data_IF_522238195416
#
_entry.id   IF_522238195416
#
_cell.length_a   1.000
_cell.length_b   1.000
_cell.length_c   1.000
_cell.angle_alpha   90.00
_cell.angle_beta   90.00
_cell.angle_gamma   90.00
#
_symmetry.space_group_name_H-M   'P 1'
#
loop_
_entity.id
_entity.type
_entity.pdbx_description
1 polymer ?
#
# COMPACT_ATOMS: atom_id res chain seq x y z
N UNK A 1 -0.07 0.13 -22.38
CA UNK A 1 -0.18 -0.31 -20.70
C UNK A 1 -1.07 0.79 -20.46
N UNK A 2 -2.15 0.55 -19.43
CA UNK A 2 -3.42 1.18 -19.39
C UNK A 2 -2.60 2.06 -17.98
N UNK A 3 -2.74 3.13 -17.90
CA UNK A 3 -2.05 3.83 -16.84
C UNK A 3 -2.89 3.42 -15.63
N UNK A 4 -2.10 3.40 -14.91
CA UNK A 4 -2.70 2.54 -13.36
C UNK A 4 -3.98 3.29 -12.97
N UNK A 5 -5.17 3.03 -12.16
CA UNK A 5 -6.26 3.75 -12.06
C UNK A 5 -5.56 4.18 -10.65
N UNK A 6 -4.79 4.21 -9.88
CA UNK A 6 -4.59 5.31 -8.19
C UNK A 6 -3.30 5.89 -8.66
N UNK A 7 -2.93 5.66 -9.94
CA UNK A 7 -1.55 6.92 -10.03
C UNK A 7 -2.46 7.91 -10.77
N UNK A 8 -3.36 7.87 -11.79
CA UNK A 8 -3.89 8.74 -12.08
C UNK A 8 -4.70 9.43 -11.14
N UNK A 9 -5.19 8.76 -10.47
CA UNK A 9 -6.12 9.30 -9.23
C UNK A 9 -5.32 10.17 -8.12
N UNK A 10 -3.98 9.99 -7.80
CA UNK A 10 -2.66 10.35 -7.17
C UNK A 10 -2.69 11.73 -7.99
N UNK A 11 -2.09 11.43 -9.14
CA UNK A 11 -1.88 12.64 -9.95
C UNK A 11 -2.89 13.79 -10.29
N UNK A 12 -4.25 13.59 -10.20
CA UNK A 12 -5.21 14.19 -10.16
C UNK A 12 -5.73 14.71 -9.17
N UNK A 13 -5.08 14.54 -7.89
CA UNK A 13 -5.13 15.22 -6.40
C UNK A 13 -4.42 15.82 -6.09
N UNK A 14 -3.13 15.67 -6.56
CA UNK A 14 -1.86 16.94 -6.62
C UNK A 14 -2.11 17.92 -7.66
N UNK A 15 -2.80 17.61 -8.81
CA UNK A 15 -2.53 18.64 -9.35
C UNK A 15 -3.81 19.57 -9.49
N UNK A 16 -4.83 18.69 -7.95
CA UNK A 16 -6.16 19.82 -7.43
C UNK A 16 -5.88 20.52 -6.55
N UNK A 17 -5.41 20.11 -5.58
CA UNK A 17 -4.87 20.26 -4.68
C UNK A 17 -3.86 20.43 -3.31
N UNK A 18 -2.36 19.66 -4.69
CA UNK A 18 -1.26 20.28 -4.42
C UNK A 18 -0.48 22.12 -4.57
N UNK A 19 0.10 22.21 -3.98
CA UNK A 19 1.19 23.67 -4.30
C UNK A 19 1.72 23.54 -5.67
N UNK A 20 2.45 24.29 -6.14
CA UNK A 20 3.38 24.14 -7.39
C UNK A 20 4.59 23.78 -7.26
N UNK A 21 4.96 23.59 -5.88
CA UNK A 21 5.99 23.10 -5.69
C UNK A 21 6.40 21.81 -4.63
N UNK A 22 5.29 21.48 -4.53
CA UNK A 22 4.88 19.81 -4.31
C UNK A 22 5.63 18.68 -4.80
N UNK A 23 6.39 17.65 -4.06
CA UNK A 23 7.10 16.65 -4.85
C UNK A 23 6.12 16.16 -5.67
N UNK A 24 6.31 15.34 -6.78
CA UNK A 24 5.82 14.28 -7.54
C UNK A 24 6.52 12.96 -7.70
N UNK A 25 7.05 12.51 -6.07
CA UNK A 25 7.45 11.76 -6.45
C UNK A 25 7.31 10.39 -5.14
N UNK A 26 7.66 9.34 -5.02
CA UNK A 26 7.35 8.17 -4.42
C UNK A 26 6.75 8.20 -3.14
N UNK A 27 6.97 9.07 -2.31
CA UNK A 27 7.09 9.80 -0.54
C UNK A 27 5.73 9.98 -1.03
N UNK A 28 5.34 11.46 -2.10
CA UNK A 28 3.56 11.53 -2.10
C UNK A 28 2.82 10.75 -2.85
N UNK A 29 3.11 9.75 -3.86
CA UNK A 29 2.14 8.37 -3.33
C UNK A 29 2.39 7.34 -1.90
N UNK A 30 3.00 7.49 -1.56
CA UNK A 30 3.32 6.60 0.24
C UNK A 30 1.97 7.41 0.75
N UNK A 31 2.44 8.83 0.68
CA UNK A 31 1.04 9.78 1.44
C UNK A 31 -0.23 9.27 1.07
N UNK A 32 -0.78 9.48 -0.41
CA UNK A 32 -2.03 9.23 -0.87
C UNK A 32 -2.12 7.92 -0.36
N UNK A 33 -1.54 6.29 -0.76
CA UNK A 33 -1.82 5.39 -0.58
C UNK A 33 -2.66 5.02 1.20
N UNK A 34 -1.48 5.87 1.95
CA UNK A 34 -1.99 5.65 3.81
C UNK A 34 -3.39 6.38 3.51
N UNK A 35 -3.24 7.61 2.68
CA UNK A 35 -5.09 8.31 2.68
C UNK A 35 -5.98 7.20 2.57
N UNK A 36 -6.17 6.55 1.18
CA UNK A 36 -6.83 5.83 0.78
C UNK A 36 -7.29 4.77 1.79
N UNK A 37 -6.34 4.13 2.36
CA UNK A 37 -6.27 2.71 3.27
C UNK A 37 -7.24 3.56 4.63
N UNK A 38 -6.27 4.84 4.92
CA UNK A 38 -7.34 5.34 6.36
C UNK A 38 -8.75 5.80 6.01
N UNK A 39 -8.89 6.22 5.02
CA UNK A 39 -10.53 6.53 4.48
C UNK A 39 -11.19 5.32 4.50
N UNK A 40 -10.79 3.89 3.39
CA UNK A 40 -11.48 2.97 3.55
C UNK A 40 -12.12 2.36 4.92
N UNK A 41 -10.76 2.06 5.47
CA UNK A 41 -10.75 1.67 7.08
C UNK A 41 -12.01 2.60 7.71
N UNK A 42 -11.91 3.71 7.50
CA UNK A 42 -12.95 4.42 8.55
C UNK A 42 -14.23 4.84 8.19
N UNK A 43 -14.74 4.61 6.83
CA UNK A 43 -15.77 4.54 6.13
C UNK A 43 -16.42 3.09 5.93
N UNK A 44 -15.52 1.93 6.18
CA UNK A 44 -16.68 0.71 6.61
C UNK A 44 -16.40 0.66 8.14
N UNK A 45 -16.68 1.48 8.85
CA UNK A 45 -17.10 1.64 10.26
C UNK A 45 -18.80 2.24 10.65
N UNK A 46 -19.31 0.91 10.90
CA UNK A 46 -20.63 0.64 11.00
C UNK A 46 -20.54 1.24 12.36
N UNK A 47 -21.43 2.59 12.57
CA UNK A 47 -21.64 3.31 14.22
C UNK A 47 -20.48 4.48 14.28
N UNK A 48 -20.47 4.02 15.24
CA UNK A 48 -19.29 5.46 16.11
C UNK A 48 -17.91 5.64 15.88
N UNK A 49 -17.19 6.09 15.09
CA UNK A 49 -16.07 6.64 15.17
C UNK A 49 -15.35 6.87 16.47
N UNK A 50 -14.78 5.79 17.15
CA UNK A 50 -13.79 6.03 18.31
C UNK A 50 -12.28 4.63 18.12
N UNK A 51 -11.36 5.14 19.21
CA UNK A 51 -10.10 4.78 18.65
C UNK A 51 -10.50 3.07 18.65
N UNK A 52 -11.46 1.97 19.25
CA UNK A 52 -11.29 0.86 19.06
C UNK A 52 -12.08 0.52 18.09
N UNK A 53 -13.07 1.28 17.62
CA UNK A 53 -13.58 0.88 16.28
C UNK A 53 -12.90 1.29 15.09
N UNK A 54 -11.93 2.18 15.52
CA UNK A 54 -10.67 2.84 14.48
C UNK A 54 -9.45 1.45 14.28
N UNK A 55 -8.99 1.15 15.28
CA UNK A 55 -8.44 0.23 15.30
C UNK A 55 -8.76 -1.17 14.88
N UNK A 56 -10.05 -1.55 15.17
CA UNK A 56 -10.54 -3.06 14.61
C UNK A 56 -10.65 -2.80 13.14
N UNK A 57 -11.30 -1.88 12.39
CA UNK A 57 -11.19 -1.42 11.39
C UNK A 57 -9.70 -1.32 10.52
N UNK A 58 -9.06 -1.23 11.05
CA UNK A 58 -7.61 -0.77 10.26
C UNK A 58 -7.05 -2.29 10.41
N UNK A 59 -7.16 -3.21 11.77
CA UNK A 59 -6.59 -4.53 12.01
C UNK A 59 -7.20 -5.71 10.70
N UNK A 60 -8.64 -5.53 10.95
CA UNK A 60 -9.32 -6.09 9.40
C UNK A 60 -8.87 -6.23 8.53
N UNK A 61 -7.85 -4.91 7.58
CA UNK A 61 -8.12 -4.74 6.49
C UNK A 61 -7.21 -5.87 6.06
N UNK A 62 -8.12 -7.23 5.27
CA UNK A 62 -7.59 -8.25 4.55
C UNK A 62 -6.64 -8.01 3.35
N UNK A 63 -6.95 -6.89 2.29
CA UNK A 63 -6.67 -6.84 1.06
C UNK A 63 -7.20 -5.24 0.90
N UNK A 64 -6.20 -4.90 0.41
CA UNK A 64 -6.54 -3.46 -0.29
C UNK A 64 -5.71 -3.30 -1.53
N UNK A 65 -6.76 -3.54 -2.63
CA UNK A 65 -6.24 -3.41 -4.13
C UNK A 65 -5.72 -2.04 -4.13
N UNK A 66 -4.72 -1.90 -4.94
CA UNK A 66 -3.57 -0.61 -5.50
C UNK A 66 -2.96 -1.36 -6.56
N UNK A 67 -3.12 -0.49 -7.75
CA UNK A 67 -1.90 -0.82 -8.75
C UNK A 67 -1.01 0.42 -8.62
N UNK A 68 -0.32 0.48 -7.24
CA UNK A 68 1.16 1.21 -7.27
C UNK A 68 2.08 0.31 -6.34
N UNK A 69 1.32 -0.69 -6.14
CA UNK A 69 2.07 -1.84 -4.78
C UNK A 69 1.78 -2.69 -6.15
N UNK A 70 2.58 -4.06 -6.00
CA UNK A 70 3.53 -5.08 -6.57
C UNK A 70 2.34 -6.49 -6.08
N UNK A 71 1.78 -6.20 -4.62
CA UNK A 71 0.41 -7.01 -4.33
C UNK A 71 -0.66 -5.82 -3.32
N UNK A 72 -1.85 -6.30 -2.88
CA UNK A 72 -2.37 -6.45 -1.84
C UNK A 72 -1.87 -5.70 -0.46
N UNK A 73 -2.18 -4.26 -0.54
CA UNK A 73 -1.81 -4.24 1.20
C UNK A 73 -3.04 -5.15 1.83
N UNK A 74 -2.26 -5.05 3.34
CA UNK A 74 -3.15 -6.03 3.92
C UNK A 74 -2.31 -5.66 5.71
N UNK A 75 -3.64 -5.45 6.83
CA UNK A 75 -2.56 -5.03 8.35
C UNK A 75 -1.64 -6.34 8.71
N UNK A 76 -1.52 -7.38 8.45
CA UNK A 76 -0.74 -8.07 8.82
C UNK A 76 -1.39 -8.84 10.37
N UNK A 77 -1.24 -10.05 10.63
CA UNK A 77 -1.55 -10.43 11.85
C UNK A 77 -0.66 -10.89 12.93
N UNK A 78 0.47 -10.41 12.74
CA UNK A 78 2.19 -10.37 13.68
C UNK A 78 2.13 -8.86 14.21
N UNK A 79 2.66 -8.61 14.78
CA UNK A 79 3.09 -7.48 16.11
C UNK A 79 4.23 -6.37 15.19
N UNK A 80 4.50 -6.72 14.11
CA UNK A 80 5.28 -5.88 13.09
C UNK A 80 4.74 -5.60 12.08
N UNK A 81 3.62 -5.92 11.84
CA UNK A 81 2.47 -5.22 10.96
C UNK A 81 3.46 -5.36 9.51
N UNK A 82 4.24 -6.22 8.63
CA UNK A 82 5.06 -6.05 7.76
C UNK A 82 3.84 -6.28 6.31
N UNK A 83 3.09 -5.81 6.03
CA UNK A 83 2.70 -6.11 4.97
C UNK A 83 2.94 -5.62 3.45
N UNK A 84 3.01 -6.70 2.52
CA UNK A 84 3.16 -6.56 1.37
C UNK A 84 4.73 -6.68 1.06
N UNK A 85 5.50 -7.72 1.20
CA UNK A 85 7.05 -8.39 0.79
C UNK A 85 7.32 -8.24 -0.21
N UNK A 86 6.61 -7.58 -1.30
CA UNK A 86 7.00 -7.61 -2.68
C UNK A 86 7.58 -6.73 -2.91
N UNK A 87 8.14 -6.66 -4.43
CA UNK A 87 9.20 -5.53 -5.22
C UNK A 87 9.38 -5.75 -6.27
N UNK A 88 10.50 -3.96 -7.06
CA UNK A 88 10.79 -4.46 -8.38
C UNK A 88 12.12 -3.99 -8.17
N UNK A 89 12.34 -4.07 -9.19
CA UNK A 89 14.08 -3.24 -8.94
C UNK A 89 13.72 -1.91 -10.15
N UNK A 90 14.36 -1.01 -10.10
CA UNK A 90 13.81 -0.27 -10.76
C UNK A 90 15.35 0.31 -11.22
N UNK A 91 15.82 1.09 -12.30
CA UNK A 91 17.02 2.02 -12.45
C UNK A 91 16.41 3.44 -12.75
N UNK A 92 17.29 4.29 -11.59
CA UNK A 92 16.95 5.73 -12.02
C UNK A 92 17.64 6.07 -13.00
N UNK A 93 17.13 7.28 -13.62
CA UNK A 93 17.72 8.11 -15.06
C UNK A 93 16.89 9.38 -14.79
N UNK A 94 17.60 10.41 -15.63
CA UNK A 94 17.06 11.34 -15.48
C UNK A 94 15.56 11.91 -15.76
N UNK A 95 14.72 10.84 -16.45
CA UNK A 95 13.38 10.60 -16.72
C UNK A 95 12.71 10.31 -15.74
N UNK A 96 13.67 9.70 -14.71
CA UNK A 96 12.48 9.15 -13.06
C UNK A 96 13.40 8.16 -12.96
N UNK A 97 11.83 6.76 -12.83
CA UNK A 97 12.64 5.81 -12.40
C UNK A 97 11.83 4.38 -13.61
N UNK A 98 12.84 3.91 -14.08
CA UNK A 98 12.77 2.89 -15.30
C UNK A 98 12.44 1.48 -14.89
N UNK A 99 11.19 0.67 -14.83
CA UNK A 99 11.03 -0.61 -13.95
C UNK A 99 11.71 -1.37 -14.96
N UNK A 100 12.71 -2.60 -14.30
CA UNK A 100 13.64 -3.24 -14.88
C UNK A 100 13.18 -4.93 -14.74
N UNK A 101 12.20 -4.97 -13.38
CA UNK A 101 11.93 -6.81 -13.25
C UNK A 101 10.23 -6.30 -13.12
N UNK A 102 9.92 -7.60 -13.27
CA UNK A 102 8.76 -7.43 -12.99
C UNK A 102 8.38 -7.77 -11.01
N UNK A 103 7.04 -7.68 -10.57
CA UNK A 103 7.40 -7.93 -9.36
C UNK A 103 7.66 -9.23 -8.40
N UNK A 104 8.09 -9.36 -7.65
CA UNK A 104 8.89 -10.61 -7.30
C UNK A 104 8.73 -10.02 -5.33
N UNK A 105 8.43 -11.53 -4.97
CA UNK A 105 8.66 -11.75 -3.41
C UNK A 105 10.20 -11.51 -3.17
N UNK A 106 10.24 -10.64 -2.29
CA UNK A 106 11.62 -11.05 -1.25
C UNK A 106 12.26 -11.91 -0.67
N UNK A 107 12.93 -13.04 -0.56
CA UNK A 107 13.72 -13.53 0.13
C UNK A 107 14.52 -12.90 1.66
N UNK A 108 13.74 -13.42 2.42
CA UNK A 108 14.36 -13.03 3.84
C UNK A 108 13.88 -13.80 4.85
N UNK A 109 14.92 -14.49 5.24
CA UNK A 109 14.72 -15.72 6.95
C UNK A 109 14.13 -14.64 7.69
N UNK A 110 14.31 -13.67 7.96
CA UNK A 110 13.55 -13.16 8.76
C UNK A 110 12.45 -12.70 8.68
N UNK A 111 11.56 -12.95 7.86
CA UNK A 111 10.14 -12.90 7.45
C UNK A 111 9.29 -14.33 7.69
N UNK A 112 10.13 -15.70 7.97
CA UNK A 112 10.01 -16.76 8.35
C UNK A 112 7.96 -16.88 9.12
N UNK A 113 8.52 -16.31 10.22
CA UNK A 113 7.27 -16.63 11.23
C UNK A 113 6.22 -15.77 10.13
N UNK A 114 6.46 -14.39 10.09
CA UNK A 114 5.65 -13.57 9.42
C UNK A 114 4.51 -14.44 8.27
N UNK A 115 5.66 -14.68 6.89
CA UNK A 115 4.75 -15.42 6.10
C UNK A 115 3.93 -16.80 6.84
N UNK A 116 4.31 -17.25 7.75
CA UNK A 116 3.52 -18.66 8.31
C UNK A 116 2.62 -18.17 9.23
N UNK A 117 2.45 -16.67 9.68
CA UNK A 117 1.00 -16.68 9.99
C UNK A 117 0.22 -16.12 9.29
N UNK A 118 0.75 -15.36 7.65
CA UNK A 118 0.01 -15.01 6.61
C UNK A 118 -0.40 -15.92 5.91
N UNK A 119 0.12 -16.84 5.80
CA UNK A 119 -0.52 -18.08 4.95
C UNK A 119 -1.38 -19.12 5.61
N UNK A 120 -1.62 -19.13 7.17
CA UNK A 120 -2.68 -19.10 8.41
C UNK A 120 -3.98 -18.83 7.95
N UNK A 121 -3.74 -17.18 7.96
CA UNK A 121 -4.71 -16.43 8.17
C UNK A 121 -4.99 -16.21 6.42
N UNK A 122 -4.83 -16.90 5.31
CA UNK A 122 -5.16 -16.78 4.34
C UNK A 122 -4.80 -15.70 3.27
N UNK A 123 -4.22 -14.74 4.33
CA UNK A 123 -3.24 -13.08 3.77
C UNK A 123 -2.23 -13.67 2.41
N UNK A 124 -1.74 -14.53 2.15
CA UNK A 124 -0.37 -14.93 0.98
C UNK A 124 -0.91 -15.63 -0.20
N UNK A 125 -0.97 -15.78 -1.14
CA UNK A 125 -1.41 -16.19 -2.65
C UNK A 125 -0.35 -17.25 -2.92
#
# INVERSE_FOLDING_TARGET
>A
DKPAADTQNWRAVMAKYGQADDPIDSFSQAGYLAAKAATQALLGIDGEINRASTFAAFTGITKLDTDMLCAPWYFGPGERHQANHMGRVTLLTEGGFDVQTECFQTEDADLADILSLEAAGGLVN
#
